data_IF_831919546915
#
_entry.id   IF_831919546915
#
_cell.length_a   1.000
_cell.length_b   1.000
_cell.length_c   1.000
_cell.angle_alpha   90.00
_cell.angle_beta   90.00
_cell.angle_gamma   90.00
#
_symmetry.space_group_name_H-M   'P 1'
#
loop_
_entity.id
_entity.type
_entity.pdbx_description
1 polymer ?
#
# COMPACT_ATOMS: atom_id res chain seq x y z
N UNK A 1 -27.89 2.96 2.50
CA UNK A 1 -26.78 2.99 1.60
C UNK A 1 -26.70 1.51 0.71
N UNK A 2 -26.20 2.60 -0.57
CA UNK A 2 -25.85 1.11 -0.92
C UNK A 2 -24.46 0.15 -0.56
N UNK A 3 -24.44 -0.72 0.31
CA UNK A 3 -23.40 -1.73 0.57
C UNK A 3 -22.40 -2.17 -0.76
N UNK A 4 -21.90 -0.95 -0.87
CA UNK A 4 -21.02 -2.22 -2.12
C UNK A 4 -20.35 -3.37 -1.13
N UNK A 5 -19.99 -4.15 -1.30
CA UNK A 5 -19.97 -5.50 -0.97
C UNK A 5 -18.35 -4.96 -0.72
N UNK A 6 -18.03 -5.13 0.41
CA UNK A 6 -16.56 -4.37 1.12
C UNK A 6 -15.58 -5.91 0.95
N UNK A 7 -15.81 -7.02 0.54
CA UNK A 7 -15.06 -8.19 -0.50
C UNK A 7 -15.14 -8.15 -1.77
N UNK A 8 -15.60 -6.87 -2.79
CA UNK A 8 -15.47 -7.20 -4.02
C UNK A 8 -14.51 -5.73 -4.69
N UNK A 9 -13.82 -5.61 -5.55
CA UNK A 9 -12.88 -4.46 -5.43
C UNK A 9 -13.20 -4.57 -7.73
N UNK A 10 -13.46 -3.93 -7.77
CA UNK A 10 -13.02 -3.70 -9.00
C UNK A 10 -12.14 -2.41 -9.59
N UNK A 11 -11.43 -3.24 -10.22
CA UNK A 11 -9.93 -2.69 -10.84
C UNK A 11 -10.48 -2.04 -12.27
N UNK A 12 -9.72 -0.88 -12.72
CA UNK A 12 -9.29 0.28 -13.53
C UNK A 12 -9.39 -0.74 -14.63
N UNK A 13 -8.01 -1.23 -14.34
CA UNK A 13 -6.90 -1.70 -16.01
C UNK A 13 -7.39 -3.19 -15.92
N UNK A 14 -7.40 -3.90 -14.62
CA UNK A 14 -8.09 -5.36 -14.56
C UNK A 14 -6.36 -6.19 -14.95
N UNK A 15 -6.22 -7.26 -14.58
CA UNK A 15 -5.31 -8.23 -14.97
C UNK A 15 -5.55 -8.92 -16.40
N UNK A 16 -4.47 -8.68 -17.14
CA UNK A 16 -4.45 -8.78 -18.84
C UNK A 16 -3.74 -10.04 -18.77
N UNK A 17 -4.80 -10.97 -19.61
CA UNK A 17 -4.59 -12.28 -19.40
C UNK A 17 -4.55 -12.73 -21.18
N UNK A 18 -4.22 -13.74 -22.04
CA UNK A 18 -4.17 -14.52 -23.22
C UNK A 18 -5.23 -15.22 -23.06
N UNK A 19 -6.55 -15.46 -24.11
CA UNK A 19 -7.03 -16.64 -24.03
C UNK A 19 -7.54 -16.75 -25.99
N UNK A 20 -6.32 -17.70 -25.94
CA UNK A 20 -6.77 -18.01 -27.59
C UNK A 20 -6.03 -16.60 -27.96
N UNK A 21 -6.66 -16.02 -29.44
CA UNK A 21 -5.83 -15.00 -29.92
C UNK A 21 -6.68 -13.77 -29.06
N UNK A 22 -7.54 -13.55 -28.11
CA UNK A 22 -7.45 -11.99 -27.63
C UNK A 22 -7.43 -12.32 -26.30
N UNK A 23 -6.81 -10.99 -26.24
CA UNK A 23 -6.63 -10.28 -24.55
C UNK A 23 -7.92 -9.93 -24.19
N UNK A 24 -7.65 -10.56 -22.54
CA UNK A 24 -8.76 -10.44 -22.06
C UNK A 24 -8.78 -9.65 -20.43
N UNK A 25 -9.52 -9.42 -19.65
CA UNK A 25 -9.20 -8.68 -18.56
C UNK A 25 -10.36 -9.03 -17.62
N UNK A 26 -9.33 -9.62 -16.28
CA UNK A 26 -10.16 -9.45 -15.07
C UNK A 26 -10.36 -8.27 -14.04
N UNK A 27 -11.37 -7.74 -13.98
CA UNK A 27 -11.17 -6.62 -13.67
C UNK A 27 -12.28 -6.37 -12.43
N UNK A 28 -12.50 -8.35 -11.81
CA UNK A 28 -13.58 -7.96 -10.36
C UNK A 28 -12.48 -9.00 -9.45
N UNK A 29 -11.83 -8.58 -8.35
CA UNK A 29 -11.21 -9.13 -7.57
C UNK A 29 -12.80 -9.98 -6.40
N UNK A 30 -12.36 -11.11 -5.97
CA UNK A 30 -13.44 -11.37 -4.91
C UNK A 30 -11.84 -11.45 -3.60
N UNK A 31 -12.17 -10.70 -2.70
CA UNK A 31 -11.04 -11.13 -1.46
C UNK A 31 -12.08 -11.48 -0.06
N UNK A 32 -11.24 -11.88 0.91
CA UNK A 32 -11.40 -12.76 2.12
C UNK A 32 -10.73 -12.36 2.57
N UNK A 33 -11.17 -12.87 4.03
CA UNK A 33 -10.05 -12.73 5.61
C UNK A 33 -9.21 -13.57 5.46
N UNK A 34 -7.72 -13.21 5.80
CA UNK A 34 -6.39 -13.98 6.08
C UNK A 34 -6.56 -14.25 7.21
N UNK A 35 -5.55 -15.91 7.30
CA UNK A 35 -5.22 -16.46 8.31
C UNK A 35 -3.99 -16.44 8.59
N UNK A 36 -3.76 -16.90 9.61
CA UNK A 36 -2.26 -17.31 10.27
C UNK A 36 -1.53 -17.77 9.11
N UNK A 37 -2.09 -18.79 9.09
CA UNK A 37 -1.37 -19.40 7.81
C UNK A 37 -1.17 -18.71 6.56
N UNK A 38 -1.89 -17.85 6.11
CA UNK A 38 -1.94 -16.64 5.01
C UNK A 38 -0.73 -15.94 5.52
N UNK A 39 -0.14 -15.66 6.79
CA UNK A 39 0.69 -14.55 6.77
C UNK A 39 2.14 -14.86 7.08
N UNK A 40 1.92 -16.34 7.32
CA UNK A 40 3.12 -17.07 7.18
C UNK A 40 3.69 -17.77 6.05
N UNK A 41 2.72 -17.87 5.12
CA UNK A 41 3.01 -18.04 3.82
C UNK A 41 3.46 -16.50 2.74
N UNK A 42 2.68 -15.67 3.43
CA UNK A 42 3.24 -14.55 2.84
C UNK A 42 4.86 -13.66 3.62
N UNK A 43 5.31 -14.23 4.80
CA UNK A 43 6.26 -14.33 5.66
C UNK A 43 7.76 -14.96 4.47
N UNK A 44 7.12 -16.16 4.35
CA UNK A 44 8.42 -16.97 3.33
C UNK A 44 8.41 -16.33 1.94
N UNK A 45 7.49 -15.58 1.45
CA UNK A 45 7.67 -15.29 0.18
C UNK A 45 8.51 -13.99 0.12
N UNK A 46 8.72 -13.21 1.06
CA UNK A 46 9.10 -12.21 1.61
C UNK A 46 10.34 -12.15 2.07
N UNK A 47 10.83 -13.29 2.38
CA UNK A 47 12.26 -14.15 2.97
C UNK A 47 13.41 -13.90 2.02
N UNK A 48 14.34 -12.96 2.11
CA UNK A 48 15.55 -13.18 1.96
C UNK A 48 17.10 -13.28 2.41
N UNK A 49 17.88 -14.16 1.69
CA UNK A 49 19.23 -14.12 2.02
C UNK A 49 20.03 -12.62 2.27
N UNK A 50 20.12 -11.73 3.02
CA UNK A 50 21.65 -10.52 2.03
C UNK A 50 22.65 -10.64 3.16
N UNK A 51 23.92 -10.18 2.54
CA UNK A 51 24.72 -10.39 3.60
C UNK A 51 25.32 -9.18 4.53
N UNK A 52 25.12 -9.18 5.63
CA UNK A 52 25.12 -8.28 6.75
C UNK A 52 27.07 -8.35 6.91
N UNK A 53 28.12 -7.27 6.70
CA UNK A 53 28.91 -7.39 7.05
C UNK A 53 29.43 -9.17 6.90
N UNK A 54 30.04 -9.42 5.66
CA UNK A 54 30.48 -10.79 5.07
C UNK A 54 29.53 -11.90 5.63
N UNK A 55 28.51 -11.89 6.53
CA UNK A 55 27.43 -13.17 6.65
C UNK A 55 26.19 -12.78 6.25
N UNK A 56 26.20 -14.33 5.59
CA UNK A 56 24.61 -14.45 4.96
C UNK A 56 23.85 -13.88 6.45
N UNK A 57 22.67 -13.43 6.07
CA UNK A 57 21.53 -13.04 7.50
C UNK A 57 20.67 -13.14 6.70
N UNK A 58 19.34 -13.95 7.17
CA UNK A 58 17.92 -13.83 6.36
C UNK A 58 17.14 -12.88 7.18
N UNK A 59 16.51 -12.17 6.48
CA UNK A 59 15.78 -10.97 6.74
C UNK A 59 14.53 -10.98 5.90
N UNK A 60 13.51 -10.24 6.30
CA UNK A 60 11.84 -9.97 6.02
C UNK A 60 12.16 -8.67 5.03
N UNK A 61 11.78 -8.63 3.58
CA UNK A 61 11.16 -7.51 3.39
C UNK A 61 9.95 -6.90 3.11
N UNK A 62 9.75 -6.18 4.39
CA UNK A 62 8.17 -5.11 4.64
C UNK A 62 7.64 -5.27 3.38
N UNK A 63 8.00 -4.40 2.00
CA UNK A 63 7.53 -4.12 0.89
C UNK A 63 7.26 -5.82 0.26
N UNK A 64 7.84 -5.88 0.26
CA UNK A 64 7.42 -8.00 -0.48
C UNK A 64 6.33 -8.69 0.62
N UNK A 65 6.32 -8.35 2.22
CA UNK A 65 5.79 -9.01 2.95
C UNK A 65 4.05 -8.61 2.90
N UNK A 66 4.06 -6.95 2.38
CA UNK A 66 2.76 -6.35 2.29
C UNK A 66 2.44 -6.40 1.01
N UNK A 67 3.01 -7.00 -0.05
CA UNK A 67 2.37 -7.05 -1.53
C UNK A 67 1.84 -8.90 -1.10
N UNK A 68 3.14 -9.90 -0.84
CA UNK A 68 2.44 -11.33 -0.75
C UNK A 68 1.26 -11.34 0.02
N UNK A 69 1.36 -10.43 1.14
CA UNK A 69 -0.14 -10.36 2.20
C UNK A 69 -1.08 -10.19 1.40
N UNK A 70 -1.08 -8.69 0.68
CA UNK A 70 -2.96 -8.55 -0.10
C UNK A 70 -2.76 -9.47 -0.93
N UNK A 71 -1.50 -10.29 -1.83
CA UNK A 71 -2.03 -11.55 -2.59
C UNK A 71 -3.18 -12.46 -1.91
N UNK A 72 -2.63 -12.59 -0.73
CA UNK A 72 -3.32 -13.45 0.46
C UNK A 72 -4.81 -13.09 0.34
N UNK A 73 -5.06 -12.00 0.72
CA UNK A 73 -6.50 -11.69 0.61
C UNK A 73 -7.50 -11.88 -0.49
N UNK A 74 -6.81 -11.97 -1.94
CA UNK A 74 -7.72 -12.33 -2.80
C UNK A 74 -7.80 -13.59 -3.05
N UNK A 75 -9.57 -13.58 -3.08
CA UNK A 75 -9.63 -15.33 -3.44
C UNK A 75 -9.80 -15.71 -4.67
N UNK A 76 -10.32 -14.52 -5.78
CA UNK A 76 -10.32 -15.17 -7.22
C UNK A 76 -10.76 -13.92 -7.98
N UNK A 77 -9.90 -13.71 -8.90
CA UNK A 77 -9.98 -12.78 -9.97
C UNK A 77 -11.06 -13.01 -11.12
N UNK A 78 -12.24 -12.32 -11.61
CA UNK A 78 -13.41 -12.59 -12.03
C UNK A 78 -13.28 -11.99 -13.33
N UNK A 79 -13.72 -12.32 -14.26
CA UNK A 79 -13.83 -12.52 -15.77
C UNK A 79 -15.16 -12.79 -16.40
N UNK A 80 -16.17 -11.54 -16.79
CA UNK A 80 -17.29 -11.88 -17.32
C UNK A 80 -17.45 -13.37 -18.76
N UNK A 81 -17.77 -14.47 -18.57
CA UNK A 81 -17.76 -15.39 -19.34
C UNK A 81 -16.36 -15.90 -19.89
N UNK A 82 -16.14 -15.63 -18.44
CA UNK A 82 -14.39 -16.27 -18.89
C UNK A 82 -14.14 -17.81 -17.10
N UNK A 83 -13.49 -18.69 -17.01
CA UNK A 83 -12.97 -19.29 -16.02
C UNK A 83 -12.69 -18.43 -14.96
N UNK A 84 -12.89 -18.19 -13.37
CA UNK A 84 -12.48 -17.32 -12.27
C UNK A 84 -11.02 -17.66 -12.36
N UNK A 85 -10.15 -17.24 -12.26
CA UNK A 85 -8.72 -17.77 -11.64
C UNK A 85 -8.20 -17.43 -10.04
N UNK A 86 -8.76 -18.93 -9.42
CA UNK A 86 -8.67 -18.87 -7.97
C UNK A 86 -7.14 -18.19 -7.46
N UNK A 87 -6.77 -17.98 -5.96
CA UNK A 87 -5.66 -17.53 -5.53
C UNK A 87 -4.60 -18.28 -5.66
N UNK A 88 -4.82 -19.70 -5.57
CA UNK A 88 -3.94 -21.11 -5.70
C UNK A 88 -3.08 -20.78 -7.29
N UNK A 89 -3.98 -20.17 -8.25
CA UNK A 89 -3.41 -20.48 -10.07
C UNK A 89 -2.70 -18.90 -9.69
N UNK A 90 -2.58 -18.04 -8.74
CA UNK A 90 -1.93 -16.86 -8.95
C UNK A 90 -0.65 -16.89 -8.30
N UNK A 91 0.24 -16.47 -9.05
CA UNK A 91 1.48 -16.40 -8.46
C UNK A 91 2.06 -14.39 -8.29
N UNK A 92 2.85 -14.31 -7.94
CA UNK A 92 3.20 -13.17 -7.09
C UNK A 92 3.86 -12.07 -8.22
N UNK A 93 4.08 -13.23 -9.07
CA UNK A 93 4.84 -12.07 -10.61
C UNK A 93 3.73 -11.90 -11.70
N UNK A 94 2.76 -12.56 -11.66
CA UNK A 94 1.20 -12.48 -12.33
C UNK A 94 0.65 -11.04 -11.48
N UNK A 95 0.49 -11.20 -9.75
CA UNK A 95 -0.38 -10.30 -9.44
C UNK A 95 0.85 -9.00 -9.48
N UNK A 96 1.95 -8.83 -9.53
CA UNK A 96 2.71 -7.77 -9.90
C UNK A 96 2.64 -6.88 -11.28
N UNK A 97 2.02 -7.71 -12.03
CA UNK A 97 0.90 -7.30 -13.15
C UNK A 97 -0.22 -6.09 -13.38
N UNK A 98 -0.44 -6.22 -12.08
CA UNK A 98 -1.45 -5.04 -11.90
C UNK A 98 -0.90 -3.60 -12.09
N UNK A 99 -1.30 -2.54 -12.20
CA UNK A 99 -1.21 -1.62 -12.57
C UNK A 99 -1.30 -1.09 -11.20
N UNK A 100 -0.35 -0.10 -10.50
CA UNK A 100 -0.28 0.77 -9.31
C UNK A 100 -1.59 1.28 -9.01
N UNK A 101 -2.24 1.58 -9.71
CA UNK A 101 -3.77 2.06 -9.09
C UNK A 101 -4.35 0.85 -8.63
N UNK A 102 -4.48 -0.15 -9.91
CA UNK A 102 -5.52 -1.40 -9.00
C UNK A 102 -4.87 -2.13 -7.82
N UNK A 103 -3.54 -2.59 -7.66
CA UNK A 103 -2.65 -2.55 -6.44
C UNK A 103 -3.07 -1.96 -5.22
N UNK A 104 -3.06 -0.95 -5.09
CA UNK A 104 -3.93 0.35 -4.19
C UNK A 104 -4.89 0.43 -3.99
N UNK A 105 -6.01 -0.02 -5.13
CA UNK A 105 -7.24 -0.29 -4.47
C UNK A 105 -7.88 -1.38 -3.77
N UNK A 106 -6.86 -2.85 -4.29
CA UNK A 106 -7.16 -3.98 -3.56
C UNK A 106 -6.83 -3.46 -2.08
N UNK A 107 -5.09 -2.99 -1.60
CA UNK A 107 -4.92 -3.00 -0.01
C UNK A 107 -5.49 -1.78 0.26
N UNK A 108 -6.04 -0.83 -0.26
CA UNK A 108 -7.24 -0.29 0.54
C UNK A 108 -8.61 -1.07 0.88
N UNK A 109 -9.00 -1.94 -0.28
CA UNK A 109 -9.90 -2.71 0.61
C UNK A 109 -9.76 -3.88 1.31
N UNK A 110 -8.26 -4.48 1.37
CA UNK A 110 -7.83 -5.47 2.09
C UNK A 110 -7.74 -4.87 3.93
N UNK A 111 -7.44 -3.26 4.21
CA UNK A 111 -7.76 -2.87 5.24
C UNK A 111 -9.01 -2.70 5.54
N UNK A 112 -9.98 -2.56 4.86
CA UNK A 112 -11.44 -2.39 5.39
C UNK A 112 -11.91 -4.01 5.49
N UNK A 113 -11.39 -4.93 5.10
CA UNK A 113 -11.81 -6.39 5.42
C UNK A 113 -11.27 -6.57 6.63
N UNK A 114 -9.86 -6.39 7.05
CA UNK A 114 -9.04 -6.80 8.24
C UNK A 114 -10.16 -5.96 9.17
N UNK A 115 -10.14 -4.66 9.40
CA UNK A 115 -11.63 -3.79 10.19
C UNK A 115 -12.32 -4.57 10.35
N UNK A 116 -13.05 -5.04 9.56
CA UNK A 116 -14.53 -5.49 9.49
C UNK A 116 -14.44 -6.77 10.50
N UNK A 117 -13.50 -7.77 9.98
CA UNK A 117 -12.91 -8.81 10.78
C UNK A 117 -12.55 -8.49 12.66
N UNK A 118 -11.52 -7.65 12.89
CA UNK A 118 -11.65 -7.09 13.75
C UNK A 118 -12.83 -6.77 14.56
N UNK A 119 -13.81 -6.13 14.05
CA UNK A 119 -14.89 -5.91 14.92
C UNK A 119 -16.15 -7.19 15.06
N UNK A 120 -15.67 -7.80 14.04
CA UNK A 120 -16.64 -9.16 14.38
C UNK A 120 -16.06 -10.13 15.59
N UNK A 121 -14.55 -9.82 15.43
CA UNK A 121 -14.24 -10.39 16.78
C UNK A 121 -14.53 -9.69 17.91
N UNK A 122 -14.60 -8.39 17.84
CA UNK A 122 -14.64 -7.67 19.22
C UNK A 122 -13.43 -7.26 19.34
N UNK A 123 -12.37 -7.04 18.93
CA UNK A 123 -10.89 -6.20 19.10
C UNK A 123 -11.23 -4.56 19.02
N UNK A 124 -12.72 -4.31 18.19
CA UNK A 124 -12.78 -2.64 18.58
C UNK A 124 -14.23 -2.45 18.18
N UNK A 125 -14.23 -1.48 18.79
CA UNK A 125 -15.90 -0.95 19.35
C UNK A 125 -16.15 -0.36 17.49
N UNK A 126 -17.81 -0.35 18.10
CA UNK A 126 -18.50 -0.28 16.60
C UNK A 126 -18.14 1.69 16.21
N UNK A 127 -18.33 2.11 17.14
CA UNK A 127 -17.67 3.85 17.01
C UNK A 127 -16.36 4.12 16.52
N UNK A 128 -15.19 3.13 17.29
CA UNK A 128 -13.73 2.91 16.91
C UNK A 128 -13.96 2.82 15.06
N UNK A 129 -14.63 1.52 14.88
CA UNK A 129 -14.32 1.24 13.23
C UNK A 129 -15.30 2.38 11.94
N UNK A 130 -16.30 3.41 12.75
CA UNK A 130 -16.59 4.13 11.99
C UNK A 130 -16.44 5.08 11.74
N UNK A 131 -15.56 5.70 12.81
CA UNK A 131 -14.30 6.94 12.78
C UNK A 131 -13.11 6.59 12.47
N UNK A 132 -12.49 5.07 12.05
CA UNK A 132 -11.46 5.07 11.05
C UNK A 132 -12.16 5.08 9.14
N UNK A 133 -13.23 4.10 8.88
CA UNK A 133 -13.80 4.61 7.82
C UNK A 133 -14.19 6.02 7.22
N UNK A 134 -14.75 6.84 8.09
CA UNK A 134 -15.05 7.94 7.77
C UNK A 134 -13.65 8.96 7.93
N UNK A 135 -12.87 8.44 8.20
CA UNK A 135 -11.14 8.97 8.05
C UNK A 135 -10.59 8.93 6.48
N UNK A 136 -11.18 7.44 6.36
CA UNK A 136 -10.50 7.22 4.96
C UNK A 136 -11.27 7.75 3.85
N UNK A 137 -12.59 7.62 3.73
CA UNK A 137 -13.02 8.72 3.03
C UNK A 137 -12.93 9.90 2.79
N UNK A 138 -12.72 10.76 3.44
CA UNK A 138 -11.84 11.81 3.51
C UNK A 138 -10.84 12.10 2.66
N UNK A 139 -9.80 11.09 2.52
CA UNK A 139 -8.97 10.84 1.42
C UNK A 139 -8.99 10.70 0.09
N UNK A 140 -10.02 10.81 -0.16
CA UNK A 140 -10.04 10.65 -1.90
C UNK A 140 -10.38 12.32 -2.45
N UNK A 141 -10.07 13.31 -1.20
CA UNK A 141 -10.19 14.57 -1.55
C UNK A 141 -9.43 15.83 -2.81
N UNK A 142 -8.21 14.84 -3.00
CA UNK A 142 -7.06 16.30 -3.28
C UNK A 142 -5.96 15.43 -4.39
N UNK A 143 -6.46 15.34 -5.19
CA UNK A 143 -5.52 15.00 -6.60
C UNK A 143 -5.17 16.75 -7.20
N UNK A 144 -3.42 16.69 -7.60
CA UNK A 144 -3.73 18.28 -8.21
C UNK A 144 -4.24 19.01 -9.18
N UNK A 145 -5.42 19.76 -9.07
CA UNK A 145 -6.24 20.32 -10.45
C UNK A 145 -5.29 20.85 -11.10
N UNK A 146 -4.99 20.84 -12.48
CA UNK A 146 -4.66 21.30 -13.41
C UNK A 146 -5.31 22.94 -13.93
N UNK A 147 -4.43 23.75 -13.56
CA UNK A 147 -5.12 25.05 -14.35
C UNK A 147 -6.30 25.61 -15.17
N UNK A 148 -6.64 26.76 -14.61
CA UNK A 148 -7.71 27.52 -15.44
C UNK A 148 -8.64 27.64 -14.43
N UNK A 149 -8.23 29.35 -13.84
CA UNK A 149 -9.15 29.69 -13.44
C UNK A 149 -8.52 31.55 -12.82
N UNK A 150 -7.72 32.65 -13.61
CA UNK A 150 -7.69 33.49 -13.32
C UNK A 150 -8.64 34.23 -12.99
N UNK A 151 -8.55 35.71 -11.54
CA UNK A 151 -9.06 37.08 -11.39
C UNK A 151 -10.36 35.83 -10.12
N UNK A 152 -9.87 36.50 -8.93
CA UNK A 152 -10.07 37.75 -8.41
C UNK A 152 -9.08 38.50 -7.41
N UNK A 153 -8.62 39.64 -7.52
CA UNK A 153 -7.73 40.24 -6.75
C UNK A 153 -8.28 41.56 -6.33
N UNK A 154 -8.07 41.50 -5.23
CA UNK A 154 -7.72 42.33 -4.25
C UNK A 154 -8.42 42.04 -2.85
N UNK A 155 -8.12 42.53 -1.53
CA UNK A 155 -7.63 43.63 -0.91
C UNK A 155 -6.56 42.98 -0.02
N UNK A 156 -5.57 43.90 0.46
CA UNK A 156 -4.71 43.56 1.35
C UNK A 156 -4.97 43.07 3.21
N UNK A 157 -4.61 42.55 3.77
CA UNK A 157 -3.94 42.58 5.17
C UNK A 157 -3.44 41.75 6.16
N UNK A 158 -2.15 41.84 5.95
CA UNK A 158 -1.09 41.62 6.07
C UNK A 158 -0.83 41.03 8.28
N UNK A 159 -0.25 39.67 7.68
CA UNK A 159 0.30 39.34 9.24
C UNK A 159 1.49 38.18 8.67
N UNK A 160 2.75 38.39 9.17
CA UNK A 160 4.19 37.65 8.59
C UNK A 160 4.01 36.37 9.53
N UNK A 161 4.66 35.78 8.42
CA UNK A 161 5.28 34.48 8.81
C UNK A 161 6.81 33.97 8.10
N UNK A 162 7.45 34.17 9.13
CA UNK A 162 8.97 34.04 9.14
C UNK A 162 9.34 33.04 8.90
N UNK A 163 9.82 32.21 8.19
CA UNK A 163 10.24 30.78 7.76
C UNK A 163 11.75 30.72 7.25
N UNK A 164 12.97 30.38 8.51
CA UNK A 164 13.72 30.06 7.90
C UNK A 164 14.28 28.93 7.28
N UNK A 165 14.43 28.77 6.05
CA UNK A 165 15.52 28.62 5.01
C UNK A 165 15.79 27.12 5.28
N UNK A 166 15.54 26.23 3.96
CA UNK A 166 16.21 25.15 3.79
C UNK A 166 17.17 24.67 4.70
N UNK A 167 17.31 23.40 4.66
CA UNK A 167 18.39 22.15 4.89
C UNK A 167 19.48 21.68 4.57
N UNK A 168 20.21 22.82 4.54
CA UNK A 168 21.58 22.72 3.35
C UNK A 168 22.61 22.21 4.64
N UNK A 169 23.86 21.10 4.33
CA UNK A 169 24.89 20.90 5.74
C UNK A 169 24.33 19.64 6.38
N UNK A 170 25.09 18.33 5.90
CA UNK A 170 25.25 17.11 6.50
C UNK A 170 26.12 16.60 5.13
N UNK A 171 27.48 17.42 4.94
CA UNK A 171 28.29 16.54 4.37
C UNK A 171 29.83 17.03 4.74
N UNK A 172 30.39 16.43 5.39
CA UNK A 172 32.33 16.83 6.11
C UNK A 172 32.67 17.81 6.71
N UNK A 173 33.61 16.67 7.50
CA UNK A 173 34.84 17.84 8.16
C UNK A 173 35.31 17.09 10.00
N UNK A 174 36.07 16.44 10.33
CA UNK A 174 37.31 16.09 9.61
C UNK A 174 38.13 14.79 10.50
N UNK A 175 38.79 13.92 9.86
CA UNK A 175 39.60 13.29 10.03
C UNK A 175 40.96 13.79 10.71
N UNK A 176 42.13 13.43 11.79
CA UNK A 176 43.30 14.10 12.05
C UNK A 176 43.26 15.29 12.72
N UNK A 177 44.05 15.45 13.52
CA UNK A 177 44.84 14.54 14.81
C UNK A 177 46.30 15.41 15.54
N UNK A 178 46.93 14.67 16.57
CA UNK A 178 47.82 15.12 17.14
C UNK A 178 47.70 15.43 18.66
N UNK A 179 47.93 14.28 19.37
CA UNK A 179 48.99 14.63 20.77
C UNK A 179 49.35 15.44 21.99
N UNK A 180 49.20 15.01 23.26
CA UNK A 180 49.78 15.26 24.17
C UNK A 180 49.13 16.20 25.49
N UNK A 181 49.47 15.57 26.91
CA UNK A 181 49.43 16.42 27.75
C UNK A 181 48.90 16.47 29.09
N UNK A 182 49.04 14.95 29.76
CA UNK A 182 48.85 15.36 31.29
C UNK A 182 47.92 16.01 32.48
N UNK A 183 47.16 14.69 33.16
CA UNK A 183 46.57 15.38 34.57
C UNK A 183 45.60 14.96 35.11
N UNK A 184 46.12 13.83 36.42
CA UNK A 184 45.64 13.52 37.44
C UNK A 184 45.44 12.20 37.73
#
# INVERSE_FOLDING_TARGET
>A
MNQQDIHVVTLVDGLRSQVGDQEVRYRTVRLRETTVADEYAAMQLAERVVDVKGKPTLLVSDELYRVALTLRHCDRFQCAGLDDIPLSLMTLEMFGRLSPLDLARIEERCVLVDLAAQLRHGLISQDAFETMLSDVSKSEGTGPRSEGQAAELGDVGASAQSGPSMLTDYAARDTEGATDGAGR
#
